data_IF_519881509588
#
_entry.id   IF_519881509588
#
_cell.length_a   1.000
_cell.length_b   1.000
_cell.length_c   1.000
_cell.angle_alpha   90.00
_cell.angle_beta   90.00
_cell.angle_gamma   90.00
#
_symmetry.space_group_name_H-M   'P 1'
#
loop_
_entity.id
_entity.type
_entity.pdbx_description
1 polymer ?
#
# COMPACT_ATOMS: atom_id res chain seq x y z
N UNK A 1 -24.01 -40.94 14.65
CA UNK A 1 -23.04 -39.47 14.97
C UNK A 1 -22.76 -39.36 16.54
N UNK A 2 -21.36 -39.67 16.82
CA UNK A 2 -20.88 -39.92 18.38
C UNK A 2 -20.94 -38.42 18.86
N UNK A 3 -21.80 -38.52 19.77
CA UNK A 3 -22.44 -37.68 20.78
C UNK A 3 -21.62 -36.92 21.74
N UNK A 4 -20.89 -37.80 22.02
CA UNK A 4 -19.69 -37.57 23.36
C UNK A 4 -18.43 -36.98 22.67
N UNK A 5 -18.19 -37.09 21.50
CA UNK A 5 -16.70 -36.08 20.85
C UNK A 5 -16.32 -35.19 21.80
N UNK A 6 -16.88 -34.15 22.28
CA UNK A 6 -16.63 -32.95 22.86
C UNK A 6 -16.46 -33.12 24.24
N UNK A 7 -16.79 -33.96 24.79
CA UNK A 7 -16.12 -34.19 26.49
C UNK A 7 -14.74 -34.61 26.57
N UNK A 8 -14.47 -35.65 26.01
CA UNK A 8 -13.13 -36.29 26.35
C UNK A 8 -11.92 -35.08 25.30
N UNK A 9 -11.28 -34.78 25.73
CA UNK A 9 -10.76 -34.32 25.06
C UNK A 9 -9.47 -35.01 23.73
N UNK A 10 -8.77 -35.11 22.79
CA UNK A 10 -8.73 -35.70 21.72
C UNK A 10 -7.07 -35.50 21.94
N UNK A 11 -6.19 -36.22 21.83
CA UNK A 11 -4.70 -35.43 22.12
C UNK A 11 -4.61 -35.33 20.67
N UNK A 12 -4.06 -33.94 20.91
CA UNK A 12 -2.77 -33.64 19.31
C UNK A 12 -1.65 -34.42 18.41
N UNK A 13 -1.42 -34.96 17.89
CA UNK A 13 -0.06 -35.43 17.35
C UNK A 13 0.47 -34.21 16.73
N UNK A 14 1.63 -34.44 17.27
CA UNK A 14 2.62 -33.41 16.65
C UNK A 14 3.53 -33.66 15.80
N UNK A 15 3.92 -33.11 14.60
CA UNK A 15 4.77 -33.61 13.64
C UNK A 15 6.50 -33.46 14.02
N UNK A 16 7.06 -34.48 13.74
CA UNK A 16 8.71 -34.66 13.71
C UNK A 16 9.46 -33.58 12.65
N UNK A 17 10.77 -33.15 13.55
CA UNK A 17 11.11 -32.15 12.36
C UNK A 17 12.32 -33.10 12.23
N UNK A 18 13.45 -32.47 10.64
CA UNK A 18 14.23 -32.82 10.41
C UNK A 18 15.23 -33.63 11.24
N UNK A 19 16.35 -34.68 10.87
CA UNK A 19 17.35 -34.99 11.68
C UNK A 19 18.40 -33.58 11.69
N UNK A 20 19.23 -33.64 12.60
CA UNK A 20 20.04 -32.64 12.73
C UNK A 20 21.27 -32.39 12.02
N UNK A 21 21.54 -33.63 11.95
CA UNK A 21 22.72 -34.58 10.60
C UNK A 21 22.04 -33.57 9.21
N UNK A 22 21.06 -33.61 8.66
CA UNK A 22 20.31 -33.28 7.69
C UNK A 22 19.76 -32.00 7.58
N UNK A 23 19.91 -30.98 8.38
CA UNK A 23 19.41 -29.82 8.58
C UNK A 23 19.70 -29.32 7.54
N UNK A 24 21.37 -29.23 6.88
CA UNK A 24 21.25 -28.66 5.84
C UNK A 24 20.73 -28.68 4.55
N UNK A 25 19.94 -30.04 4.37
CA UNK A 25 19.09 -29.84 3.18
C UNK A 25 17.81 -29.16 3.54
N UNK A 26 17.48 -28.52 4.58
CA UNK A 26 16.51 -27.72 5.15
C UNK A 26 15.32 -28.77 5.19
N UNK A 27 14.42 -28.19 5.61
CA UNK A 27 12.98 -28.85 6.44
C UNK A 27 12.26 -30.22 5.25
N UNK A 28 12.60 -31.20 5.83
CA UNK A 28 11.71 -33.03 5.79
C UNK A 28 10.30 -32.48 4.91
N UNK A 29 10.31 -32.73 3.83
CA UNK A 29 8.78 -32.57 3.03
C UNK A 29 8.06 -33.68 3.82
N UNK A 30 6.65 -32.92 4.31
CA UNK A 30 5.25 -33.92 4.50
C UNK A 30 3.96 -34.05 3.40
N UNK A 31 3.40 -35.10 3.80
CA UNK A 31 1.87 -35.69 2.82
C UNK A 31 1.48 -34.19 2.50
N UNK A 32 1.70 -33.44 3.73
CA UNK A 32 0.66 -31.91 2.65
C UNK A 32 1.44 -31.17 1.77
N UNK A 33 2.48 -31.30 2.47
CA UNK A 33 3.40 -29.83 1.30
C UNK A 33 3.73 -31.00 -0.24
N UNK A 34 4.19 -32.59 -0.33
CA UNK A 34 3.91 -33.21 -1.22
C UNK A 34 2.86 -33.04 -1.95
N UNK A 35 1.91 -33.20 -1.16
CA UNK A 35 0.38 -32.63 -2.12
C UNK A 35 0.32 -30.96 -2.85
N UNK A 36 0.51 -30.43 -2.49
CA UNK A 36 1.02 -29.24 -2.55
C UNK A 36 1.92 -29.11 -4.33
N UNK A 37 2.91 -29.54 -3.76
CA UNK A 37 4.44 -29.71 -4.86
C UNK A 37 3.50 -30.70 -5.97
N UNK A 38 3.35 -31.60 -5.82
CA UNK A 38 2.27 -32.40 -6.87
C UNK A 38 1.03 -31.82 -7.59
N UNK A 39 0.51 -31.45 -7.25
CA UNK A 39 -0.38 -30.12 -7.45
C UNK A 39 0.06 -28.84 -8.52
N UNK A 40 1.23 -28.49 -7.78
CA UNK A 40 2.10 -27.42 -9.02
C UNK A 40 2.25 -28.22 -9.97
N UNK A 41 3.44 -29.16 -10.19
CA UNK A 41 3.59 -29.97 -11.36
C UNK A 41 2.87 -30.40 -12.09
N UNK A 42 1.42 -31.28 -11.47
CA UNK A 42 0.28 -31.44 -12.79
C UNK A 42 -0.33 -30.40 -13.19
N UNK A 43 -0.07 -28.87 -12.71
CA UNK A 43 -0.31 -27.59 -13.19
C UNK A 43 0.58 -27.28 -14.30
N UNK A 44 1.66 -27.33 -13.73
CA UNK A 44 2.88 -26.99 -14.86
C UNK A 44 2.48 -27.85 -15.93
N UNK A 45 2.28 -29.37 -15.94
CA UNK A 45 2.93 -30.69 -17.07
C UNK A 45 1.31 -29.91 -17.86
N UNK A 46 0.30 -29.78 -17.03
CA UNK A 46 -1.39 -29.32 -18.09
C UNK A 46 -0.86 -28.36 -18.77
N UNK A 47 -0.13 -27.10 -18.50
CA UNK A 47 -0.14 -25.85 -19.29
C UNK A 47 1.40 -26.17 -20.73
N UNK A 48 2.28 -27.01 -20.12
CA UNK A 48 2.83 -27.56 -21.06
C UNK A 48 2.67 -28.52 -22.19
N UNK A 49 1.53 -28.80 -21.62
CA UNK A 49 1.06 -30.39 -22.97
C UNK A 49 0.06 -29.33 -24.02
N UNK A 50 -0.90 -28.42 -23.48
CA UNK A 50 -1.63 -27.17 -24.26
C UNK A 50 -0.66 -26.87 -25.16
N UNK A 51 0.19 -25.69 -24.80
CA UNK A 51 1.18 -25.37 -25.33
C UNK A 51 1.87 -25.95 -26.77
N UNK A 52 2.06 -27.53 -26.41
CA UNK A 52 2.72 -28.18 -27.36
C UNK A 52 1.98 -28.31 -28.40
N UNK A 53 0.69 -28.86 -27.96
CA UNK A 53 -0.42 -29.04 -28.87
C UNK A 53 -0.95 -27.73 -29.54
N UNK A 54 -0.59 -26.53 -28.83
CA UNK A 54 -0.70 -25.54 -29.90
C UNK A 54 0.04 -25.06 -30.98
N UNK A 55 1.36 -25.44 -30.84
CA UNK A 55 2.25 -25.36 -31.17
C UNK A 55 2.54 -26.27 -32.79
N UNK A 56 1.90 -27.29 -31.98
CA UNK A 56 1.68 -28.57 -33.39
C UNK A 56 0.36 -28.07 -34.13
N UNK A 57 -0.34 -27.71 -33.98
CA UNK A 57 -1.43 -26.98 -34.64
C UNK A 57 -1.63 -25.97 -35.17
N UNK A 58 -0.13 -25.41 -35.17
CA UNK A 58 0.14 -23.82 -35.70
C UNK A 58 0.09 -24.03 -37.28
N UNK A 59 -0.56 -22.71 -37.89
CA UNK A 59 -1.06 -22.37 -39.24
C UNK A 59 0.29 -21.74 -39.35
N UNK A 60 1.41 -22.50 -40.31
CA UNK A 60 2.43 -21.43 -40.89
C UNK A 60 2.15 -19.74 -41.77
N UNK A 61 0.72 -20.00 -42.28
CA UNK A 61 0.57 -19.08 -43.15
C UNK A 61 -0.92 -17.87 -42.31
N UNK A 62 -1.34 -17.98 -40.49
CA UNK A 62 -1.34 -17.47 -39.98
C UNK A 62 -1.01 -15.66 -39.70
N UNK A 63 -1.91 -14.57 -40.13
CA UNK A 63 -1.59 -13.48 -39.60
C UNK A 63 -2.55 -12.60 -38.92
N UNK A 64 -1.70 -12.04 -38.35
CA UNK A 64 -2.80 -11.31 -37.50
C UNK A 64 -2.29 -9.35 -37.33
N UNK A 65 -3.19 -8.39 -37.57
CA UNK A 65 -2.74 -6.99 -37.38
C UNK A 65 -1.82 -6.35 -36.80
N UNK A 66 -1.28 -7.47 -35.34
CA UNK A 66 -0.34 -6.98 -34.19
C UNK A 66 0.88 -7.23 -34.97
N UNK A 67 1.05 -8.80 -36.00
CA UNK A 67 2.65 -8.63 -36.31
C UNK A 67 3.24 -7.67 -37.11
N UNK A 68 2.47 -6.42 -37.61
CA UNK A 68 3.20 -5.44 -38.38
C UNK A 68 3.45 -4.56 -37.14
N UNK A 69 3.66 -4.47 -36.31
CA UNK A 69 3.75 -3.65 -34.96
C UNK A 69 5.12 -4.29 -34.26
N UNK A 70 5.14 -5.93 -34.35
CA UNK A 70 6.01 -5.94 -33.41
C UNK A 70 6.45 -7.59 -34.32
N UNK A 71 7.80 -7.67 -33.84
CA UNK A 71 9.01 -8.78 -34.41
C UNK A 71 9.35 -9.13 -33.11
N UNK A 72 9.78 -10.65 -33.57
CA UNK A 72 10.26 -11.40 -32.65
C UNK A 72 11.90 -11.41 -32.87
N UNK A 73 12.90 -11.33 -31.81
CA UNK A 73 14.47 -11.05 -31.90
C UNK A 73 15.11 -12.50 -32.03
N UNK A 74 15.46 -12.75 -33.03
CA UNK A 74 15.90 -14.47 -34.01
C UNK A 74 16.73 -14.94 -32.64
N UNK A 75 17.63 -14.21 -31.36
CA UNK A 75 18.42 -14.94 -30.71
C UNK A 75 18.31 -15.01 -29.77
N UNK A 76 16.87 -14.13 -29.53
CA UNK A 76 16.35 -14.33 -27.81
C UNK A 76 14.97 -14.80 -27.71
N UNK A 77 14.13 -15.02 -28.92
CA UNK A 77 12.56 -15.53 -29.03
C UNK A 77 11.93 -14.13 -28.24
N UNK A 78 12.22 -13.21 -28.13
CA UNK A 78 11.75 -11.84 -27.11
C UNK A 78 10.93 -11.36 -28.30
N UNK A 79 9.49 -11.37 -27.94
CA UNK A 79 8.39 -10.30 -28.99
C UNK A 79 8.90 -8.72 -28.61
N UNK A 80 9.78 -8.34 -29.67
CA UNK A 80 9.47 -6.56 -29.63
C UNK A 80 8.65 -5.95 -29.84
N UNK A 81 7.40 -4.79 -29.59
CA UNK A 81 6.50 -4.15 -29.77
C UNK A 81 7.31 -2.57 -30.24
N UNK A 82 6.83 -2.33 -31.26
CA UNK A 82 6.99 -0.94 -31.71
C UNK A 82 6.46 -0.24 -30.61
N UNK A 83 6.80 0.82 -30.35
CA UNK A 83 6.04 1.66 -29.50
C UNK A 83 5.06 2.64 -30.00
N UNK A 84 3.96 3.16 -29.20
CA UNK A 84 2.76 3.66 -29.93
C UNK A 84 3.82 4.97 -29.78
N UNK A 85 3.76 5.73 -30.81
CA UNK A 85 4.46 6.72 -31.38
C UNK A 85 3.15 8.12 -31.08
N UNK A 86 2.73 8.47 -29.65
CA UNK A 86 1.53 9.62 -29.26
C UNK A 86 2.02 10.61 -29.68
N UNK A 87 0.70 11.73 -30.46
CA UNK A 87 1.40 13.10 -30.46
C UNK A 87 1.10 13.39 -29.01
N UNK A 88 2.29 14.71 -29.00
CA UNK A 88 2.57 15.38 -27.77
C UNK A 88 1.39 15.68 -26.84
N UNK A 89 0.27 16.63 -27.29
CA UNK A 89 -0.81 16.59 -26.49
C UNK A 89 -1.40 15.31 -25.98
N UNK A 90 -1.38 14.35 -27.04
CA UNK A 90 -1.70 13.15 -25.83
C UNK A 90 -0.82 12.22 -24.92
N UNK A 91 0.19 12.74 -24.95
CA UNK A 91 1.35 12.42 -23.56
C UNK A 91 1.16 13.52 -22.73
N UNK A 92 1.13 14.55 -22.89
CA UNK A 92 0.34 15.49 -22.09
C UNK A 92 -0.90 15.66 -20.99
N UNK A 93 -1.93 15.12 -21.89
CA UNK A 93 -3.10 14.91 -20.99
C UNK A 93 -3.01 13.64 -20.55
N UNK A 94 -2.19 12.83 -20.95
CA UNK A 94 -2.04 11.01 -20.04
C UNK A 94 -1.17 11.88 -19.10
N UNK A 95 -0.46 12.33 -18.80
CA UNK A 95 0.83 12.97 -17.38
C UNK A 95 -0.18 13.45 -16.92
N UNK A 96 -1.02 14.58 -17.46
CA UNK A 96 -2.21 15.29 -16.31
C UNK A 96 -3.34 14.25 -15.73
N UNK A 97 -3.69 13.22 -16.42
CA UNK A 97 -4.69 12.62 -15.73
C UNK A 97 -3.97 12.01 -14.98
N UNK A 98 -2.54 11.25 -15.04
CA UNK A 98 -1.92 10.27 -14.30
C UNK A 98 -1.61 11.46 -12.71
N UNK A 99 -1.27 12.30 -12.98
CA UNK A 99 -1.12 13.56 -11.56
C UNK A 99 -2.21 13.48 -10.91
N UNK A 100 -3.47 13.84 -11.47
CA UNK A 100 -4.91 13.68 -10.71
C UNK A 100 -5.57 12.28 -10.29
N UNK A 101 -5.00 11.17 -10.79
CA UNK A 101 -5.21 10.58 -10.38
C UNK A 101 -4.59 9.65 -8.38
N UNK A 102 -3.28 10.04 -8.85
CA UNK A 102 -2.82 10.75 -7.67
C UNK A 102 -2.78 11.31 -6.66
N UNK A 103 -3.36 12.43 -6.96
CA UNK A 103 -3.76 13.44 -5.94
C UNK A 103 -4.79 13.03 -5.26
N UNK A 104 -5.98 12.66 -6.25
CA UNK A 104 -6.82 12.02 -5.52
C UNK A 104 -6.89 10.88 -4.62
N UNK A 105 -5.54 9.59 -5.16
CA UNK A 105 -5.41 8.72 -4.48
C UNK A 105 -5.14 9.11 -3.06
N UNK A 106 -4.02 9.91 -3.25
CA UNK A 106 -4.02 10.48 -1.88
C UNK A 106 -4.99 11.78 -0.98
N UNK A 107 -5.84 12.52 -1.05
CA UNK A 107 -6.87 12.95 -0.44
C UNK A 107 -7.75 11.63 -0.03
N UNK A 108 -8.15 10.29 -0.54
CA UNK A 108 -8.43 9.49 0.01
C UNK A 108 -7.90 9.62 1.08
N UNK A 109 -6.43 9.08 1.07
CA UNK A 109 -5.61 8.21 2.01
C UNK A 109 -6.01 9.38 3.17
N UNK A 110 -5.60 10.60 2.73
CA UNK A 110 -6.11 11.52 3.80
C UNK A 110 -6.91 11.67 4.69
N UNK A 111 -8.64 11.76 4.12
CA UNK A 111 -9.52 11.21 4.93
C UNK A 111 -9.56 10.27 5.58
N UNK A 112 -9.04 8.90 5.32
CA UNK A 112 -9.50 7.94 5.86
C UNK A 112 -8.18 7.88 7.50
N UNK A 113 -7.02 8.80 7.21
CA UNK A 113 -6.32 8.90 8.27
C UNK A 113 -7.11 10.24 9.57
N UNK A 114 -7.63 11.08 8.42
CA UNK A 114 -8.28 12.41 9.57
C UNK A 114 -9.32 11.57 10.38
N UNK A 115 -10.31 10.60 9.33
CA UNK A 115 -11.39 9.76 9.96
C UNK A 115 -10.59 8.99 11.61
N UNK A 116 -9.72 8.30 11.41
CA UNK A 116 -8.84 7.85 12.17
C UNK A 116 -8.50 8.18 13.68
N UNK A 117 -7.80 9.53 13.25
CA UNK A 117 -7.43 10.66 13.88
C UNK A 117 -8.32 11.35 14.73
N UNK A 118 -9.85 11.51 14.15
CA UNK A 118 -10.86 12.06 14.80
C UNK A 118 -11.52 10.83 15.87
N UNK A 119 -11.15 9.76 15.28
CA UNK A 119 -12.07 8.80 16.12
C UNK A 119 -11.36 8.59 17.26
N UNK A 120 -9.54 8.38 17.34
CA UNK A 120 -8.55 8.45 17.94
C UNK A 120 -8.88 9.40 19.24
N UNK A 121 -9.17 10.69 19.06
CA UNK A 121 -9.37 11.59 19.75
C UNK A 121 -10.59 11.84 20.76
N UNK A 122 -11.69 11.06 20.16
CA UNK A 122 -12.91 10.98 20.70
C UNK A 122 -13.05 9.95 21.85
N UNK A 123 -12.60 9.07 21.46
CA UNK A 123 -12.34 7.65 22.56
C UNK A 123 -11.20 7.43 23.26
N UNK A 124 -9.99 8.04 23.04
CA UNK A 124 -9.08 7.71 24.08
C UNK A 124 -8.64 9.46 24.63
N UNK A 125 -9.31 9.61 25.96
CA UNK A 125 -9.12 10.04 27.22
C UNK A 125 -7.74 10.93 26.80
N UNK A 126 -8.09 12.05 26.81
CA UNK A 126 -7.03 13.40 25.79
C UNK A 126 -5.67 12.97 27.54
N UNK A 127 -6.24 12.92 28.65
CA UNK A 127 -5.20 12.42 29.82
C UNK A 127 -4.13 11.50 29.57
N UNK A 128 -4.52 10.41 28.45
CA UNK A 128 -3.35 9.14 28.36
C UNK A 128 -2.72 9.40 26.65
N UNK A 129 -2.60 10.82 26.24
CA UNK A 129 -1.97 10.87 25.11
C UNK A 129 -1.69 12.45 25.29
N UNK A 130 -1.54 13.44 25.86
CA UNK A 130 -1.15 14.22 26.41
C UNK A 130 -0.65 14.36 27.30
N UNK A 131 0.71 15.49 27.20
CA UNK A 131 1.06 15.43 28.97
C UNK A 131 0.19 16.74 29.88
N UNK A 132 -0.87 16.64 29.63
CA UNK A 132 -2.37 16.93 30.39
C UNK A 132 -1.73 16.91 31.80
N UNK A 133 -1.61 17.35 32.81
CA UNK A 133 -1.96 17.36 34.09
C UNK A 133 -3.07 17.86 34.27
N UNK A 134 -4.08 17.26 34.67
CA UNK A 134 -5.40 17.53 35.71
C UNK A 134 -4.64 17.84 36.88
N UNK A 135 -4.85 19.34 37.18
CA UNK A 135 -4.75 19.62 38.41
C UNK A 135 -5.70 19.64 39.01
N UNK A 136 -6.10 19.36 40.76
CA UNK A 136 -6.73 19.58 41.31
C UNK A 136 -6.45 20.31 42.57
N UNK A 137 -7.41 20.70 43.18
CA UNK A 137 -7.05 21.81 44.38
C UNK A 137 -7.97 21.23 45.33
N UNK A 138 -7.13 21.05 46.58
CA UNK A 138 -7.97 20.45 47.75
C UNK A 138 -8.67 21.39 48.18
N UNK A 139 -9.37 21.52 49.03
CA UNK A 139 -10.36 22.24 49.84
C UNK A 139 -9.09 23.18 50.85
N UNK A 140 -8.17 23.15 51.01
CA UNK A 140 -6.73 23.85 51.42
C UNK A 140 -5.56 24.48 50.01
N UNK A 141 -6.42 24.58 49.08
CA UNK A 141 -5.92 25.40 47.95
C UNK A 141 -4.65 24.78 47.55
N UNK A 142 -4.54 23.58 48.05
CA UNK A 142 -3.08 22.94 47.76
C UNK A 142 -3.49 22.24 46.60
N UNK A 143 -2.49 22.21 45.54
CA UNK A 143 -2.26 21.24 44.02
C UNK A 143 -1.92 19.96 44.27
N UNK A 144 -2.76 19.07 43.09
CA UNK A 144 -2.39 17.61 43.80
C UNK A 144 -2.54 17.38 42.09
N UNK A 145 -1.52 16.54 41.29
CA UNK A 145 -1.48 16.14 40.21
C UNK A 145 -1.81 15.16 40.18
N UNK A 146 -2.77 14.65 39.24
CA UNK A 146 -3.48 13.41 39.40
C UNK A 146 -2.37 12.34 38.77
N UNK A 147 -1.21 11.69 38.91
CA UNK A 147 -0.56 10.86 38.11
C UNK A 147 -1.50 9.36 38.46
N UNK A 148 -1.31 8.37 37.55
CA UNK A 148 -1.39 7.11 37.91
C UNK A 148 -0.02 6.03 38.32
N UNK A 149 -0.10 5.31 39.49
CA UNK A 149 0.57 4.83 39.92
C UNK A 149 1.13 3.23 39.30
N UNK A 150 -0.30 3.09 38.60
CA UNK A 150 -0.23 1.45 37.87
C UNK A 150 0.70 1.47 36.63
N UNK A 151 1.42 0.56 36.72
CA UNK A 151 2.06 0.24 35.66
C UNK A 151 1.64 0.06 34.25
N UNK A 152 0.71 -0.90 34.45
CA UNK A 152 -0.22 -1.56 33.08
C UNK A 152 -0.71 -0.07 32.43
N UNK A 153 -1.49 0.87 33.22
CA UNK A 153 -1.81 1.96 32.52
C UNK A 153 -0.79 2.67 31.92
N UNK A 154 0.46 2.94 32.33
CA UNK A 154 1.48 3.95 32.10
C UNK A 154 2.08 3.06 31.01
N UNK A 155 2.23 1.87 30.41
CA UNK A 155 2.54 1.18 29.37
C UNK A 155 1.36 1.37 28.28
N UNK A 156 0.04 1.32 28.50
CA UNK A 156 -0.99 1.16 27.60
C UNK A 156 -1.10 3.06 26.89
N UNK A 157 -0.62 3.93 27.85
CA UNK A 157 -0.53 5.10 27.40
C UNK A 157 0.29 5.11 26.65
N UNK A 158 1.52 4.88 27.01
CA UNK A 158 2.99 5.22 25.81
C UNK A 158 2.26 4.59 24.34
N UNK A 159 1.74 3.20 24.58
CA UNK A 159 1.40 2.70 23.60
C UNK A 159 0.55 3.28 22.33
N UNK A 160 -0.58 3.84 23.26
CA UNK A 160 -1.33 4.94 22.95
C UNK A 160 -0.83 6.26 22.19
N UNK A 161 0.09 7.19 23.20
CA UNK A 161 1.03 8.28 22.58
C UNK A 161 1.80 7.89 21.32
N UNK A 162 2.33 6.87 21.11
CA UNK A 162 3.30 6.34 20.21
C UNK A 162 1.85 6.41 18.99
N UNK A 163 0.95 5.32 19.18
CA UNK A 163 0.08 4.71 17.72
C UNK A 163 -0.38 6.40 17.48
N UNK A 164 -0.89 7.55 17.92
CA UNK A 164 -1.40 8.93 17.64
C UNK A 164 -0.16 9.24 17.00
N UNK A 165 1.08 9.56 17.39
CA UNK A 165 2.37 10.52 17.06
C UNK A 165 2.42 9.45 15.34
N UNK A 166 2.61 8.43 14.97
CA UNK A 166 2.20 8.00 14.10
C UNK A 166 1.21 8.00 12.86
N UNK A 167 0.87 8.55 13.34
CA UNK A 167 -0.92 8.83 12.68
C UNK A 167 -0.64 10.12 12.05
N UNK A 168 -0.10 11.27 13.07
CA UNK A 168 0.17 12.92 12.41
C UNK A 168 0.93 12.65 11.79
N UNK A 169 2.12 11.61 12.43
CA UNK A 169 3.61 11.90 10.92
C UNK A 169 2.93 11.22 9.61
N UNK A 170 1.82 10.01 9.53
CA UNK A 170 0.89 9.87 8.07
C UNK A 170 0.75 10.57 7.56
N UNK A 171 -0.30 11.57 8.39
CA UNK A 171 -0.59 12.99 8.13
C UNK A 171 -0.32 13.74 7.15
N UNK A 172 1.42 14.40 8.03
CA UNK A 172 1.74 14.91 7.26
C UNK A 172 2.61 14.56 6.30
N UNK A 173 3.42 13.36 6.16
CA UNK A 173 3.64 12.94 5.05
C UNK A 173 2.78 12.61 3.98
N UNK A 174 1.39 12.37 4.23
CA UNK A 174 0.63 12.06 2.73
C UNK A 174 0.58 13.98 2.62
N UNK A 175 0.47 15.01 3.13
CA UNK A 175 0.40 15.96 2.87
C UNK A 175 1.38 16.79 2.05
N UNK A 176 2.51 16.39 2.90
CA UNK A 176 4.09 16.70 1.82
C UNK A 176 3.55 16.23 0.62
N UNK A 177 3.54 14.52 -0.01
CA UNK A 177 3.16 14.32 -1.17
C UNK A 177 2.16 14.67 -2.12
N UNK A 178 0.86 15.49 -1.55
CA UNK A 178 -0.02 16.10 -2.22
C UNK A 178 0.68 17.37 -2.36
N UNK A 179 1.22 18.08 -1.97
CA UNK A 179 2.11 19.39 -2.73
C UNK A 179 3.24 19.17 -3.01
N UNK A 180 3.66 18.11 -3.16
CA UNK A 180 4.76 17.59 -4.55
C UNK A 180 4.28 17.38 -5.58
N UNK A 181 3.35 16.77 -5.52
CA UNK A 181 2.31 16.28 -6.98
C UNK A 181 2.03 17.69 -7.40
N UNK A 182 0.59 18.72 -6.40
CA UNK A 182 0.67 19.96 -7.08
C UNK A 182 1.46 20.88 -7.57
N UNK A 183 2.79 20.62 -7.09
CA UNK A 183 3.73 21.64 -7.28
C UNK A 183 4.64 20.71 -9.05
N UNK A 184 4.76 19.77 -8.99
CA UNK A 184 4.53 19.31 -10.00
C UNK A 184 3.86 19.09 -11.15
N UNK A 185 2.43 19.46 -10.96
CA UNK A 185 1.48 19.65 -11.53
C UNK A 185 1.54 21.44 -12.48
N UNK A 186 1.50 21.91 -11.83
CA UNK A 186 2.22 23.92 -11.75
C UNK A 186 3.41 23.71 -12.69
N UNK A 187 4.60 23.62 -12.29
CA UNK A 187 5.61 23.38 -13.00
C UNK A 187 5.96 22.84 -14.70
N UNK A 188 4.64 21.83 -14.89
CA UNK A 188 4.42 21.30 -16.13
C UNK A 188 3.38 21.68 -16.83
N UNK A 189 2.27 22.37 -15.95
CA UNK A 189 1.55 22.85 -16.99
C UNK A 189 1.25 24.52 -16.82
N UNK A 190 2.25 25.28 -16.00
CA UNK A 190 1.96 26.79 -15.95
C UNK A 190 1.79 27.09 -17.12
N UNK A 191 2.29 27.25 -18.30
CA UNK A 191 2.12 27.43 -19.73
C UNK A 191 0.77 27.63 -20.64
N UNK A 192 0.32 26.16 -20.55
CA UNK A 192 -0.51 25.40 -21.41
C UNK A 192 -1.82 26.13 -20.95
N UNK A 193 -2.37 26.31 -19.54
CA UNK A 193 -3.85 26.66 -19.15
C UNK A 193 -3.66 28.01 -18.75
N UNK A 194 -2.80 28.93 -19.27
CA UNK A 194 -3.06 30.33 -19.21
C UNK A 194 -3.12 31.06 -18.13
N UNK A 195 -2.61 30.24 -16.81
CA UNK A 195 -2.36 30.58 -15.21
C UNK A 195 -1.38 31.52 -15.28
N UNK A 196 -1.46 32.50 -14.74
CA UNK A 196 -0.48 33.05 -14.10
C UNK A 196 0.09 32.78 -12.55
N UNK A 197 0.85 31.79 -12.41
CA UNK A 197 1.24 31.33 -11.14
C UNK A 197 2.49 31.99 -10.34
N UNK A 198 1.94 32.54 -9.05
CA UNK A 198 2.53 33.66 -8.08
C UNK A 198 3.96 32.60 -7.43
N UNK A 199 5.01 32.88 -7.04
CA UNK A 199 5.11 32.36 -5.94
C UNK A 199 5.04 33.40 -5.01
N UNK A 200 4.48 32.54 -4.16
CA UNK A 200 4.71 32.75 -2.44
C UNK A 200 6.10 32.72 -1.88
N UNK A 201 6.48 33.34 -1.31
CA UNK A 201 7.68 33.16 -0.69
C UNK A 201 7.28 31.98 0.18
N UNK A 202 8.72 31.29 0.67
CA UNK A 202 8.33 29.83 1.77
C UNK A 202 7.88 28.17 1.07
N UNK A 203 7.66 27.40 2.02
CA UNK A 203 7.17 26.03 2.32
C UNK A 203 5.48 26.10 1.12
N UNK A 204 4.89 27.11 1.13
CA UNK A 204 3.26 27.57 0.42
C UNK A 204 3.02 26.99 -1.12
N UNK A 205 2.08 25.84 -1.21
CA UNK A 205 1.77 25.48 -2.41
C UNK A 205 1.56 26.76 -3.53
N UNK A 206 2.04 26.58 -4.71
CA UNK A 206 1.33 27.32 -5.79
C UNK A 206 -0.37 27.73 -6.05
N UNK A 207 -1.09 29.12 -5.48
CA UNK A 207 -2.56 29.43 -6.20
C UNK A 207 -2.17 29.27 -7.31
N UNK A 208 -3.19 28.61 -8.00
CA UNK A 208 -4.21 29.02 -9.69
C UNK A 208 -4.06 30.60 -9.26
N UNK A 209 -4.19 31.33 -10.27
CA UNK A 209 -5.23 32.71 -10.36
C UNK A 209 -5.46 32.19 -11.49
N UNK A 210 -6.96 32.19 -12.04
CA UNK A 210 -7.28 32.47 -13.52
C UNK A 210 -7.08 33.58 -14.03
N UNK A 211 -6.46 33.75 -15.50
CA UNK A 211 -6.70 35.17 -16.19
C UNK A 211 -8.12 35.92 -15.76
N UNK A 212 -7.82 37.22 -15.61
CA UNK A 212 -9.45 38.01 -15.21
C UNK A 212 -9.21 38.05 -16.79
N UNK A 213 -10.50 37.36 -17.57
CA UNK A 213 -10.69 37.88 -18.59
C UNK A 213 -11.33 39.16 -18.69
N UNK A 214 -10.30 40.13 -19.61
CA UNK A 214 -10.55 41.78 -19.66
C UNK A 214 -11.65 41.93 -20.78
#
# INVERSE_FOLDING_TARGET
>A
MSSYKNVIPRRSYLERGQSKNRLHLGEIEKKVDYKKRREIYKKKKKIENVLREKIMRKNPDEFHTGMVHSRIKENDNILIKEEKVLKEEIKLKNKRGLLNQKVSYCYKKLKKINKIINNFRICVPLRYVFNNSHEIFNENEQKQILSTDDKKLKKVSELNQKRYNTLINAKKNILKCIRNLENKYVSTYRNIDGYTVKNLKGNTPYRFYAPRFR
#
